data_IF_365603338258
#
_entry.id   IF_365603338258
#
_cell.length_a   1.000
_cell.length_b   1.000
_cell.length_c   1.000
_cell.angle_alpha   90.00
_cell.angle_beta   90.00
_cell.angle_gamma   90.00
#
_symmetry.space_group_name_H-M   'P 1'
#
loop_
_entity.id
_entity.type
_entity.pdbx_description
1 polymer ?
#
# COMPACT_ATOMS: atom_id res chain seq x y z
N UNK A 1 -6.64 73.75 64.09
CA UNK A 1 -8.15 73.45 63.98
C UNK A 1 -8.49 71.47 63.91
N UNK A 2 -9.73 71.59 63.69
CA UNK A 2 -10.57 70.62 63.32
C UNK A 2 -10.81 69.94 62.05
N UNK A 3 -10.57 68.65 61.44
CA UNK A 3 -11.22 67.47 61.69
C UNK A 3 -10.18 66.00 61.05
N UNK A 4 -11.22 65.65 62.01
CA UNK A 4 -10.41 63.80 61.33
C UNK A 4 -11.72 63.52 60.63
N UNK A 5 -11.38 62.22 59.72
CA UNK A 5 -12.02 61.14 59.09
C UNK A 5 -11.24 60.15 58.36
N UNK A 6 -11.05 58.76 58.46
CA UNK A 6 -11.78 57.86 59.51
C UNK A 6 -11.19 56.24 58.63
N UNK A 7 -11.01 55.71 59.34
CA UNK A 7 -10.11 54.57 58.78
C UNK A 7 -10.46 53.37 57.81
N UNK A 8 -9.48 52.53 57.46
CA UNK A 8 -10.10 51.19 57.58
C UNK A 8 -8.67 50.18 57.15
N UNK A 9 -8.22 49.63 57.96
CA UNK A 9 -7.43 48.55 58.22
C UNK A 9 -7.85 47.49 57.42
N UNK A 10 -6.73 46.25 57.60
CA UNK A 10 -6.56 45.15 58.00
C UNK A 10 -5.62 44.23 57.53
N UNK A 11 -4.90 43.78 57.53
CA UNK A 11 -3.59 42.78 57.30
C UNK A 11 -4.15 41.17 57.18
N UNK A 12 -3.87 40.62 56.15
CA UNK A 12 -3.72 39.05 56.40
C UNK A 12 -2.02 38.57 56.17
N UNK A 13 -1.57 38.70 56.60
CA UNK A 13 -1.13 37.28 57.83
C UNK A 13 -0.23 36.18 56.72
N UNK A 14 0.93 35.67 56.84
CA UNK A 14 1.54 34.71 56.64
C UNK A 14 1.04 33.21 57.47
N UNK A 15 0.24 32.37 56.50
CA UNK A 15 0.42 30.90 57.22
C UNK A 15 1.23 29.96 56.40
N UNK A 16 1.80 29.53 56.87
CA UNK A 16 2.29 28.55 56.28
C UNK A 16 1.94 27.09 56.35
N UNK A 17 1.84 26.52 54.97
CA UNK A 17 1.04 25.02 54.86
C UNK A 17 2.37 24.54 54.24
N UNK A 18 2.70 23.47 54.58
CA UNK A 18 3.11 22.52 53.70
C UNK A 18 2.19 21.59 52.62
N UNK A 19 2.10 21.74 51.57
CA UNK A 19 1.87 20.99 50.86
C UNK A 19 2.98 20.62 49.54
N UNK A 20 3.42 19.19 49.41
CA UNK A 20 3.98 18.76 48.57
C UNK A 20 3.60 19.24 46.56
N UNK A 21 4.22 19.92 46.32
CA UNK A 21 3.80 20.14 44.77
C UNK A 21 4.65 18.71 44.20
N UNK A 22 4.00 17.92 43.52
CA UNK A 22 4.60 17.03 42.48
C UNK A 22 4.97 17.93 41.41
N UNK A 23 6.58 17.89 41.02
CA UNK A 23 6.82 18.32 40.00
C UNK A 23 5.99 17.79 38.64
N UNK A 24 5.23 18.91 38.04
CA UNK A 24 5.10 18.89 37.00
C UNK A 24 5.70 17.91 35.94
N UNK A 25 5.79 17.19 35.08
CA UNK A 25 6.31 16.22 34.22
C UNK A 25 5.65 17.07 33.34
N UNK A 26 6.41 17.35 32.29
CA UNK A 26 5.37 17.83 30.97
C UNK A 26 5.15 16.51 29.98
N UNK A 27 3.88 16.79 29.72
CA UNK A 27 2.96 16.09 29.46
C UNK A 27 3.43 15.99 27.92
N UNK A 28 4.50 14.93 27.46
CA UNK A 28 4.34 14.76 26.08
C UNK A 28 3.11 14.39 25.20
N UNK A 29 3.14 15.23 24.70
CA UNK A 29 2.14 15.18 23.32
C UNK A 29 1.92 13.96 22.78
N UNK A 30 1.07 12.96 23.02
CA UNK A 30 0.71 11.92 21.63
C UNK A 30 -0.11 12.51 20.82
N UNK A 31 0.11 12.97 19.53
CA UNK A 31 -0.89 13.46 18.39
C UNK A 31 -0.99 11.77 18.08
N UNK A 32 -2.26 11.54 18.29
CA UNK A 32 -3.39 10.37 17.21
C UNK A 32 -3.91 11.56 16.20
N UNK A 33 -3.07 10.96 15.07
CA UNK A 33 -3.88 11.76 13.90
C UNK A 33 -4.98 11.18 13.26
N UNK A 34 -6.75 11.44 13.97
CA UNK A 34 -7.70 11.89 12.52
C UNK A 34 -7.13 12.98 12.06
N UNK A 35 -7.23 12.68 10.93
CA UNK A 35 -7.12 13.51 9.83
C UNK A 35 -9.17 14.38 9.29
N UNK A 36 -8.74 15.35 10.02
CA UNK A 36 -10.17 16.26 9.43
C UNK A 36 -9.26 17.71 9.01
N UNK A 37 -9.27 17.85 7.78
CA UNK A 37 -8.79 19.47 6.74
C UNK A 37 -9.20 20.52 7.07
N UNK A 38 -8.40 21.51 7.46
CA UNK A 38 -8.75 22.72 6.99
C UNK A 38 -7.37 23.32 6.59
N UNK A 39 -7.29 24.22 5.63
CA UNK A 39 -5.85 24.59 4.31
C UNK A 39 -5.27 26.15 5.26
N UNK A 40 -4.24 26.18 5.52
CA UNK A 40 -3.81 27.32 5.57
C UNK A 40 -3.04 28.09 4.23
N UNK A 41 -3.28 29.10 3.56
CA UNK A 41 -2.50 29.40 2.48
C UNK A 41 -0.95 29.84 3.05
N UNK A 42 -0.25 29.64 1.86
CA UNK A 42 1.02 30.79 2.15
C UNK A 42 1.94 30.38 0.56
N UNK A 43 1.97 31.11 -0.31
CA UNK A 43 3.17 32.08 -1.07
C UNK A 43 3.71 31.40 -2.01
N UNK A 44 3.39 32.08 -3.23
CA UNK A 44 4.59 32.13 -4.45
C UNK A 44 5.98 32.22 -4.52
N UNK A 45 6.69 31.58 -5.16
CA UNK A 45 7.98 32.04 -5.87
C UNK A 45 8.28 31.48 -6.94
N UNK A 46 8.86 32.01 -7.84
CA UNK A 46 9.12 32.06 -9.23
C UNK A 46 10.43 31.59 -9.73
N UNK A 47 10.34 30.92 -11.07
CA UNK A 47 11.13 29.92 -11.56
C UNK A 47 12.15 31.21 -12.22
N UNK A 48 13.30 31.11 -12.26
CA UNK A 48 14.36 30.95 -14.21
C UNK A 48 15.58 30.49 -14.12
N UNK A 49 16.07 29.85 -14.57
CA UNK A 49 17.31 29.83 -15.73
C UNK A 49 18.43 30.62 -15.55
N UNK A 50 18.98 29.80 -15.88
CA UNK A 50 20.65 30.35 -16.93
C UNK A 50 21.41 29.37 -17.46
N UNK A 51 21.73 28.96 -18.76
CA UNK A 51 22.40 28.18 -19.19
C UNK A 51 23.45 28.79 -19.74
N UNK A 52 24.81 28.31 -19.90
CA UNK A 52 26.07 28.07 -20.49
C UNK A 52 27.13 26.86 -20.96
N UNK A 53 27.33 27.12 -22.31
CA UNK A 53 27.85 25.16 -23.13
C UNK A 53 29.17 25.40 -22.87
N UNK A 54 29.54 24.27 -23.62
CA UNK A 54 30.88 23.92 -24.77
C UNK A 54 32.04 23.60 -24.13
N UNK A 55 33.29 22.68 -24.97
CA UNK A 55 32.98 21.36 -25.38
C UNK A 55 33.41 19.90 -25.70
N UNK A 56 33.28 19.21 -26.50
CA UNK A 56 33.51 17.71 -26.59
C UNK A 56 35.02 17.43 -26.79
N UNK A 57 35.42 15.99 -26.47
CA UNK A 57 36.17 15.20 -26.99
C UNK A 57 35.97 13.75 -27.11
N UNK A 58 35.96 13.41 -28.54
CA UNK A 58 36.30 11.62 -28.48
C UNK A 58 37.30 10.76 -28.05
N UNK A 59 36.82 10.26 -27.60
CA UNK A 59 36.77 8.44 -28.27
C UNK A 59 36.67 6.86 -28.13
N UNK A 60 35.72 6.32 -28.81
CA UNK A 60 35.70 4.84 -29.15
C UNK A 60 35.18 4.23 -28.11
N UNK A 61 33.81 3.24 -28.49
CA UNK A 61 33.26 2.23 -28.23
C UNK A 61 33.81 1.14 -28.44
N UNK A 62 33.55 0.12 -27.61
CA UNK A 62 33.38 -1.40 -28.34
C UNK A 62 31.40 -1.62 -28.10
N UNK A 63 31.19 -2.07 -28.97
CA UNK A 63 29.42 -2.40 -29.70
C UNK A 63 28.84 -2.71 -28.90
N UNK A 64 27.57 -2.44 -28.61
CA UNK A 64 26.55 -2.94 -27.88
C UNK A 64 25.49 -3.46 -28.98
N UNK A 65 25.47 -4.22 -29.25
CA UNK A 65 24.20 -5.01 -29.98
C UNK A 65 22.81 -3.85 -29.68
N UNK A 66 22.48 -3.23 -30.71
CA UNK A 66 21.09 -2.22 -30.99
C UNK A 66 19.73 -3.78 -30.71
N UNK A 67 19.09 -3.59 -29.27
CA UNK A 67 17.93 -4.43 -29.70
C UNK A 67 17.43 -3.60 -30.61
N UNK A 68 16.80 -3.52 -31.58
CA UNK A 68 15.86 -2.60 -32.42
C UNK A 68 14.61 -2.54 -32.03
N UNK A 69 14.08 -1.82 -30.75
CA UNK A 69 12.83 -1.54 -30.68
C UNK A 69 11.95 -1.68 -31.83
N UNK A 70 11.57 -2.91 -32.39
CA UNK A 70 10.31 -3.25 -33.33
C UNK A 70 8.89 -3.61 -32.72
N UNK A 71 7.79 -2.27 -33.32
CA UNK A 71 6.70 -2.24 -33.15
C UNK A 71 5.48 -3.52 -32.40
N UNK A 72 4.82 -3.63 -31.62
CA UNK A 72 3.85 -4.01 -31.21
C UNK A 72 3.69 -4.50 -29.92
N UNK A 73 2.71 -4.01 -28.73
CA UNK A 73 2.65 -4.43 -27.08
C UNK A 73 4.08 -4.78 -27.17
N UNK A 74 4.01 -3.55 -25.77
CA UNK A 74 5.54 -3.68 -25.08
C UNK A 74 5.45 -4.28 -23.81
N UNK A 75 5.56 -6.11 -23.95
CA UNK A 75 5.48 -6.22 -22.56
C UNK A 75 7.20 -6.64 -22.26
N UNK A 76 7.08 -6.66 -21.08
CA UNK A 76 8.91 -7.34 -20.30
C UNK A 76 8.39 -8.54 -20.01
N UNK A 77 9.16 -9.40 -20.09
CA UNK A 77 9.45 -10.90 -20.23
C UNK A 77 10.25 -11.27 -18.35
N UNK A 78 10.26 -12.17 -17.60
CA UNK A 78 10.75 -12.14 -16.74
C UNK A 78 11.74 -12.56 -16.97
N UNK A 79 12.81 -12.23 -15.71
CA UNK A 79 14.29 -12.28 -15.79
C UNK A 79 14.98 -13.78 -16.26
N UNK A 80 13.97 -14.86 -14.97
CA UNK A 80 14.02 -16.23 -15.73
C UNK A 80 12.18 -16.42 -15.66
N UNK A 81 12.26 -17.41 -16.53
CA UNK A 81 10.97 -18.02 -16.68
C UNK A 81 10.98 -19.40 -16.10
N UNK A 82 9.99 -19.56 -15.37
CA UNK A 82 9.44 -20.19 -14.83
C UNK A 82 7.88 -20.82 -14.31
N UNK A 83 7.83 -22.36 -13.36
CA UNK A 83 6.19 -22.86 -13.37
C UNK A 83 6.56 -22.49 -11.87
N UNK A 84 5.81 -21.22 -11.06
CA UNK A 84 5.48 -21.40 -9.66
C UNK A 84 4.53 -22.45 -9.29
N UNK A 85 4.95 -23.02 -8.67
CA UNK A 85 3.82 -24.25 -7.65
C UNK A 85 3.70 -23.48 -5.94
N UNK A 86 2.85 -22.32 -6.06
CA UNK A 86 2.26 -21.81 -4.76
C UNK A 86 1.55 -23.02 -3.48
N UNK A 87 2.00 -23.16 -2.76
CA UNK A 87 1.01 -23.91 -1.63
C UNK A 87 1.45 -25.41 -1.69
N UNK A 88 0.84 -25.90 -0.71
CA UNK A 88 1.49 -27.60 -0.41
C UNK A 88 0.04 -28.57 -0.83
N UNK A 89 -0.06 -30.10 -1.47
CA UNK A 89 -0.93 -30.71 -1.59
C UNK A 89 -0.46 -31.89 -0.87
N UNK A 90 -1.82 -31.94 0.03
CA UNK A 90 -1.90 -33.19 0.87
C UNK A 90 -1.47 -34.44 0.63
N UNK A 91 -1.28 -34.60 -0.37
CA UNK A 91 -0.94 -35.98 -1.37
C UNK A 91 0.18 -36.01 -1.94
N UNK A 92 0.65 -34.84 -2.19
CA UNK A 92 2.26 -35.25 -2.41
C UNK A 92 3.09 -34.92 -0.98
N UNK A 93 3.80 -36.45 -0.96
CA UNK A 93 4.68 -36.17 0.26
C UNK A 93 6.17 -35.77 0.30
N UNK A 94 6.48 -34.58 -0.65
CA UNK A 94 7.41 -33.81 -0.80
C UNK A 94 6.98 -32.17 -0.44
N UNK A 95 7.71 -31.65 0.22
CA UNK A 95 7.53 -30.30 0.53
C UNK A 95 8.33 -29.23 -0.45
N UNK A 96 7.19 -28.79 -1.34
CA UNK A 96 7.19 -28.25 -2.60
C UNK A 96 7.72 -26.79 -1.93
N UNK A 97 8.23 -25.92 -1.36
CA UNK A 97 8.62 -25.13 -1.36
C UNK A 97 9.27 -24.48 -3.14
N UNK A 98 8.26 -24.19 -3.65
CA UNK A 98 8.54 -23.86 -4.64
C UNK A 98 8.98 -21.90 -4.75
N UNK A 99 9.55 -21.64 -5.52
CA UNK A 99 9.69 -20.23 -5.64
C UNK A 99 8.41 -19.83 -5.94
N UNK A 100 7.95 -18.99 -4.73
CA UNK A 100 6.75 -17.80 -5.21
C UNK A 100 7.16 -16.65 -5.24
N UNK A 101 8.03 -16.29 -6.40
CA UNK A 101 9.03 -14.81 -6.88
C UNK A 101 9.02 -14.65 -8.56
N UNK A 102 8.38 -13.81 -9.13
CA UNK A 102 8.74 -13.45 -10.57
C UNK A 102 9.54 -12.05 -10.71
N UNK A 103 10.87 -12.08 -11.00
CA UNK A 103 11.69 -11.29 -11.40
C UNK A 103 11.62 -10.75 -12.61
N UNK A 104 11.08 -9.35 -12.34
CA UNK A 104 11.32 -8.41 -13.92
C UNK A 104 12.16 -7.23 -14.07
N UNK A 105 13.25 -6.99 -15.09
CA UNK A 105 13.87 -5.98 -15.29
C UNK A 105 13.33 -4.94 -16.25
N UNK A 106 13.25 -3.76 -15.77
CA UNK A 106 12.41 -2.59 -16.35
C UNK A 106 13.84 -1.57 -16.71
N UNK A 107 14.50 -1.53 -18.19
CA UNK A 107 15.09 -1.09 -18.58
C UNK A 107 15.04 0.45 -18.82
N UNK A 108 14.10 1.05 -18.97
CA UNK A 108 13.53 2.48 -19.36
C UNK A 108 12.78 2.97 -18.10
N UNK A 109 13.34 4.43 -17.87
CA UNK A 109 11.97 4.89 -16.93
C UNK A 109 10.36 4.89 -17.26
N UNK A 110 10.40 5.02 -16.30
CA UNK A 110 8.36 4.81 -16.56
C UNK A 110 7.48 5.81 -16.51
N UNK A 111 6.96 6.09 -18.36
CA UNK A 111 5.93 7.08 -17.99
C UNK A 111 4.81 6.86 -16.96
N UNK A 112 4.18 8.02 -16.06
CA UNK A 112 2.98 7.87 -15.44
C UNK A 112 1.83 7.51 -16.39
N UNK A 113 1.61 8.03 -17.60
CA UNK A 113 0.89 7.91 -18.20
C UNK A 113 0.54 6.84 -19.12
N UNK A 114 0.86 5.61 -18.40
CA UNK A 114 0.42 4.14 -19.52
C UNK A 114 -0.39 3.10 -18.09
N UNK A 115 -1.52 2.88 -18.65
CA UNK A 115 -1.42 1.67 -17.80
C UNK A 115 -1.10 0.66 -17.91
N UNK A 116 -0.76 -0.52 -16.94
CA UNK A 116 0.28 -1.66 -16.75
C UNK A 116 -0.75 -2.63 -16.52
N UNK A 117 0.07 -3.70 -16.83
CA UNK A 117 -1.24 -4.87 -16.73
C UNK A 117 0.08 -6.27 -16.11
N UNK A 118 -0.13 -6.79 -15.12
CA UNK A 118 0.25 -7.96 -15.10
C UNK A 118 -0.17 -9.55 -15.80
N UNK A 119 0.32 -10.20 -16.04
CA UNK A 119 -0.63 -11.13 -16.91
C UNK A 119 0.29 -12.38 -16.52
N UNK A 120 -0.55 -13.40 -16.82
CA UNK A 120 -0.27 -14.93 -16.86
C UNK A 120 -1.26 -16.07 -16.83
N UNK A 121 -0.58 -17.51 -16.77
CA UNK A 121 -1.33 -18.22 -16.72
C UNK A 121 -2.04 -18.77 -15.24
N UNK A 122 -3.08 -19.43 -15.01
CA UNK A 122 -3.28 -19.84 -13.63
C UNK A 122 -3.93 -20.97 -13.64
N UNK A 123 -3.40 -22.01 -12.50
CA UNK A 123 -3.88 -23.14 -12.60
C UNK A 123 -4.34 -23.30 -11.06
N UNK A 124 -5.24 -23.92 -10.85
CA UNK A 124 -5.72 -24.41 -9.17
C UNK A 124 -6.73 -23.37 -8.59
N UNK A 125 -7.25 -22.07 -8.96
CA UNK A 125 -7.87 -21.04 -8.81
C UNK A 125 -8.37 -20.32 -9.80
N UNK A 126 -9.53 -19.92 -10.03
CA UNK A 126 -10.63 -19.33 -11.12
C UNK A 126 -9.87 -18.43 -11.62
N UNK A 127 -9.89 -17.14 -10.53
CA UNK A 127 -9.31 -15.83 -11.41
C UNK A 127 -8.28 -15.17 -10.65
N UNK A 128 -7.89 -14.23 -10.89
CA UNK A 128 -6.49 -13.41 -10.06
C UNK A 128 -6.91 -13.30 -8.99
N UNK A 129 -8.40 -12.68 -8.61
CA UNK A 129 -8.61 -12.09 -7.27
C UNK A 129 -8.78 -13.51 -5.74
N UNK A 130 -8.71 -14.47 -6.24
CA UNK A 130 -8.28 -15.88 -5.70
C UNK A 130 -6.58 -15.94 -5.34
N UNK A 131 -5.97 -15.12 -6.00
CA UNK A 131 -4.23 -15.39 -5.71
C UNK A 131 -4.38 -13.49 -4.94
N UNK A 132 -3.65 -14.49 -3.73
CA UNK A 132 -3.10 -12.99 -3.15
C UNK A 132 -1.43 -12.83 -3.58
N UNK A 133 -1.16 -11.89 -3.70
CA UNK A 133 0.16 -11.25 -4.44
C UNK A 133 0.64 -9.95 -3.91
N UNK A 134 1.75 -9.62 -4.12
CA UNK A 134 2.29 -8.26 -3.46
C UNK A 134 3.37 -7.70 -4.47
N UNK A 135 3.52 -6.46 -5.11
CA UNK A 135 4.54 -5.98 -6.34
C UNK A 135 5.94 -5.13 -5.24
N UNK A 136 6.63 -5.27 -5.53
CA UNK A 136 8.05 -4.81 -4.60
C UNK A 136 7.77 -4.37 -2.94
N UNK A 137 7.70 -3.83 -2.70
CA UNK A 137 7.84 -3.95 -1.35
C UNK A 137 6.59 -2.97 -0.90
N UNK A 138 5.34 -3.28 -1.81
CA UNK A 138 4.06 -2.87 -1.59
C UNK A 138 3.45 -3.86 -0.30
N UNK A 139 1.89 -3.65 -0.49
CA UNK A 139 1.11 -4.40 0.52
C UNK A 139 0.70 -5.71 -0.43
N UNK A 140 0.54 -7.12 0.47
CA UNK A 140 -0.38 -8.19 -0.26
C UNK A 140 -1.98 -7.65 -0.47
N UNK A 141 -2.22 -7.84 -1.93
CA UNK A 141 -3.84 -7.64 -2.25
C UNK A 141 -4.11 -8.75 -2.94
N UNK A 142 -5.44 -9.12 -2.78
CA UNK A 142 -6.11 -10.28 -3.44
C UNK A 142 -6.32 -11.74 -2.10
N UNK A 143 -6.94 -12.87 -2.78
CA UNK A 143 -6.87 -13.92 -2.10
C UNK A 143 -7.85 -13.89 -0.24
N UNK A 144 -8.68 -12.76 -0.67
CA UNK A 144 -9.66 -12.78 0.30
C UNK A 144 -11.22 -14.00 -0.18
N UNK A 145 -11.40 -14.16 -1.08
CA UNK A 145 -12.16 -15.40 -1.60
C UNK A 145 -12.15 -16.49 -2.71
N UNK A 146 -11.61 -17.23 -2.02
CA UNK A 146 -10.71 -18.34 -2.81
C UNK A 146 -11.88 -19.59 -3.60
N UNK A 147 -12.06 -19.23 -5.19
CA UNK A 147 -12.51 -20.15 -5.20
C UNK A 147 -11.60 -21.45 -6.39
N UNK A 148 -11.79 -22.56 -6.17
CA UNK A 148 -10.85 -23.23 -6.99
C UNK A 148 -11.24 -23.38 -7.88
N UNK A 149 -10.45 -24.07 -8.61
CA UNK A 149 -10.82 -24.70 -10.47
C UNK A 149 -9.32 -25.02 -10.56
N UNK A 150 -9.25 -26.26 -11.35
CA UNK A 150 -8.47 -27.27 -11.52
C UNK A 150 -7.93 -27.39 -13.29
N UNK A 151 -8.30 -25.93 -13.70
CA UNK A 151 -8.27 -25.93 -15.39
C UNK A 151 -6.97 -24.69 -15.52
N UNK A 152 -6.56 -24.97 -16.55
CA UNK A 152 -5.76 -23.51 -17.45
C UNK A 152 -6.45 -22.41 -17.63
N UNK A 153 -6.49 -21.07 -16.72
CA UNK A 153 -6.70 -19.65 -17.41
C UNK A 153 -5.90 -18.86 -17.49
N UNK A 154 -6.23 -17.87 -18.76
CA UNK A 154 -5.18 -16.48 -18.58
C UNK A 154 -5.80 -15.42 -17.52
N UNK A 155 -4.63 -14.76 -16.94
CA UNK A 155 -5.02 -13.86 -15.92
C UNK A 155 -4.68 -12.19 -16.51
N UNK A 156 -5.56 -12.02 -16.38
CA UNK A 156 -4.93 -10.09 -16.72
C UNK A 156 -5.49 -9.27 -15.69
N UNK A 157 -4.41 -8.73 -14.85
CA UNK A 157 -4.40 -7.85 -13.80
C UNK A 157 -3.91 -6.60 -14.49
N UNK A 158 -4.83 -5.66 -13.67
CA UNK A 158 -4.88 -3.89 -13.66
C UNK A 158 -3.60 -3.51 -12.73
N UNK A 159 -2.26 -3.07 -12.69
CA UNK A 159 -1.65 -2.71 -11.83
C UNK A 159 -1.41 -1.59 -12.18
N UNK A 160 -0.63 -0.83 -10.80
CA UNK A 160 -0.97 0.59 -10.82
C UNK A 160 0.66 1.06 -11.46
N UNK A 161 0.94 1.65 -12.26
CA UNK A 161 2.23 1.81 -12.69
C UNK A 161 3.09 2.68 -11.52
N UNK A 162 2.54 3.44 -10.50
CA UNK A 162 3.45 3.92 -9.45
C UNK A 162 3.71 2.82 -8.69
N UNK A 163 3.67 1.21 -8.81
CA UNK A 163 3.97 0.13 -7.95
C UNK A 163 5.42 -0.50 -8.68
N UNK A 164 5.67 0.13 -9.89
CA UNK A 164 6.49 -0.47 -10.69
C UNK A 164 7.86 0.45 -11.18
N UNK A 165 9.04 0.22 -10.60
CA UNK A 165 10.53 1.32 -11.06
C UNK A 165 11.16 0.34 -11.77
N UNK A 166 12.33 1.90 -12.24
CA UNK A 166 13.51 1.09 -13.54
C UNK A 166 14.11 0.38 -12.85
N UNK A 167 14.70 -1.01 -12.90
CA UNK A 167 15.32 -1.80 -12.63
C UNK A 167 14.80 -3.14 -12.37
N UNK A 168 14.91 -3.52 -11.26
CA UNK A 168 14.73 -5.14 -10.85
C UNK A 168 13.14 -4.66 -10.01
N UNK A 169 12.18 -4.92 -10.61
CA UNK A 169 10.82 -5.94 -9.95
C UNK A 169 10.24 -6.58 -9.53
N UNK A 170 10.07 -6.97 -8.34
CA UNK A 170 9.82 -8.40 -7.79
C UNK A 170 7.96 -8.69 -7.57
N UNK A 171 7.63 -9.72 -7.92
CA UNK A 171 6.05 -10.00 -8.11
C UNK A 171 6.06 -11.32 -6.96
N UNK A 172 5.37 -11.43 -5.73
CA UNK A 172 5.59 -12.13 -4.63
C UNK A 172 4.07 -12.59 -4.98
N UNK A 173 3.86 -14.08 -5.23
CA UNK A 173 2.33 -15.09 -5.11
C UNK A 173 2.41 -15.54 -3.66
N UNK A 174 1.72 -15.34 -2.95
CA UNK A 174 1.42 -15.98 -1.40
C UNK A 174 0.45 -16.53 -1.36
N UNK A 175 0.62 -18.07 -0.74
CA UNK A 175 -0.31 -18.70 0.33
C UNK A 175 -1.27 -18.06 1.88
N UNK A 176 -1.92 -18.14 1.91
CA UNK A 176 -2.75 -17.70 2.89
C UNK A 176 -2.29 -18.61 4.12
N UNK A 177 -1.97 -18.42 4.99
CA UNK A 177 -1.54 -19.29 6.42
C UNK A 177 -2.70 -20.07 7.03
N UNK A 178 -2.55 -21.70 6.75
CA UNK A 178 -3.35 -23.09 6.76
C UNK A 178 -4.17 -23.18 5.59
N UNK A 179 -3.90 -22.19 4.61
CA UNK A 179 -4.60 -22.91 3.25
C UNK A 179 -4.18 -24.29 2.97
N UNK A 180 -5.64 -24.97 2.85
CA UNK A 180 -5.52 -26.82 2.20
C UNK A 180 -5.44 -26.86 0.46
N UNK A 181 -4.80 -25.82 -0.34
CA UNK A 181 -4.69 -25.91 -1.61
C UNK A 181 -3.30 -25.21 -2.31
N UNK A 182 -3.21 -25.72 -3.61
CA UNK A 182 -2.10 -25.29 -4.07
C UNK A 182 -2.43 -24.93 -5.50
N UNK A 183 -1.83 -24.03 -5.93
CA UNK A 183 -1.80 -23.18 -7.35
C UNK A 183 -0.61 -23.14 -8.29
N UNK A 184 -0.78 -22.61 -9.83
CA UNK A 184 0.51 -23.09 -10.19
C UNK A 184 0.75 -21.35 -11.12
N UNK A 185 1.73 -20.79 -11.28
CA UNK A 185 1.66 -19.78 -12.23
C UNK A 185 2.70 -20.21 -13.44
N UNK A 186 2.15 -19.54 -14.42
CA UNK A 186 3.46 -19.78 -15.42
C UNK A 186 3.23 -18.54 -16.50
N UNK A 187 4.16 -18.61 -17.55
CA UNK A 187 3.79 -17.23 -18.80
C UNK A 187 3.66 -15.76 -18.04
N UNK A 188 4.64 -15.51 -16.73
CA UNK A 188 3.89 -14.39 -16.39
C UNK A 188 4.77 -13.17 -17.07
N UNK A 189 3.83 -11.77 -17.30
CA UNK A 189 4.72 -11.03 -17.92
C UNK A 189 3.84 -9.65 -18.29
N UNK A 190 4.77 -8.43 -18.12
CA UNK A 190 4.28 -7.19 -17.59
C UNK A 190 3.81 -6.54 -18.90
N UNK A 191 2.78 -6.28 -19.03
CA UNK A 191 2.44 -5.44 -20.65
C UNK A 191 1.76 -3.62 -20.43
N UNK A 192 2.38 -2.82 -21.16
CA UNK A 192 2.45 -1.66 -21.27
C UNK A 192 1.28 -1.50 -22.38
N UNK A 193 -0.25 -0.73 -21.73
CA UNK A 193 -1.39 -0.18 -23.28
C UNK A 193 -1.18 0.88 -22.77
N UNK A 194 -2.40 1.45 -23.57
CA UNK A 194 -2.54 2.65 -24.06
C UNK A 194 -2.10 3.91 -23.11
N UNK A 195 -1.91 5.08 -23.42
CA UNK A 195 -1.98 6.39 -22.83
C UNK A 195 -2.91 6.74 -22.26
N UNK A 196 -3.10 6.54 -20.72
CA UNK A 196 -3.96 7.22 -19.73
C UNK A 196 -3.66 8.43 -19.56
N UNK A 197 -4.71 8.78 -19.55
CA UNK A 197 -4.87 10.66 -19.01
C UNK A 197 -5.06 10.77 -17.51
N UNK A 198 -4.36 11.65 -17.13
CA UNK A 198 -3.68 12.07 -15.67
C UNK A 198 -5.21 12.42 -14.99
N UNK A 199 -6.02 11.86 -15.35
CA UNK A 199 -7.31 12.39 -14.73
C UNK A 199 -7.54 11.59 -13.06
N UNK A 200 -8.34 12.41 -12.17
CA UNK A 200 -8.49 11.61 -10.78
C UNK A 200 -9.55 10.23 -11.32
N UNK A 201 -9.06 8.99 -10.92
CA UNK A 201 -10.59 7.95 -11.75
C UNK A 201 -10.52 7.25 -10.56
N UNK A 202 -11.12 6.23 -10.16
CA UNK A 202 -10.97 4.76 -9.54
C UNK A 202 -10.68 3.83 -10.58
N UNK A 203 -9.70 3.17 -11.00
CA UNK A 203 -9.77 2.19 -11.21
C UNK A 203 -9.96 0.58 -10.50
N UNK A 204 -11.09 0.00 -10.89
CA UNK A 204 -11.20 -1.10 -10.62
C UNK A 204 -10.04 -2.85 -11.47
N UNK A 205 -9.76 -3.15 -10.57
CA UNK A 205 -8.80 -4.37 -10.64
C UNK A 205 -9.99 -5.16 -10.32
N UNK A 206 -10.97 -6.30 -11.09
CA UNK A 206 -11.82 -7.25 -11.03
C UNK A 206 -11.83 -8.46 -12.24
N UNK A 207 -12.66 -9.65 -12.53
CA UNK A 207 -12.34 -10.31 -14.04
C UNK A 207 -13.56 -9.46 -14.29
N UNK A 208 -13.44 -10.12 -15.79
CA UNK A 208 -14.51 -9.52 -16.56
C UNK A 208 -16.11 -10.57 -16.23
N UNK A 209 -16.09 -11.16 -16.38
CA UNK A 209 -17.15 -12.10 -15.11
C UNK A 209 -17.25 -11.85 -13.43
N UNK A 210 -17.37 -10.63 -13.32
CA UNK A 210 -17.38 -10.10 -12.04
C UNK A 210 -18.60 -10.96 -10.87
N UNK A 211 -18.16 -11.71 -10.50
CA UNK A 211 -19.70 -12.16 -9.39
C UNK A 211 -19.07 -12.05 -8.09
N UNK A 212 -20.13 -12.14 -7.27
CA UNK A 212 -19.78 -11.92 -6.12
C UNK A 212 -20.68 -13.33 -5.26
N UNK A 213 -20.69 -13.48 -3.95
CA UNK A 213 -20.57 -15.10 -3.33
C UNK A 213 -21.30 -14.99 -2.32
N UNK A 214 -22.37 -14.99 -2.13
CA UNK A 214 -23.89 -15.03 -1.43
C UNK A 214 -23.68 -13.38 -1.15
N UNK A 215 -23.92 -12.86 0.21
CA UNK A 215 -23.96 -12.18 0.97
C UNK A 215 -22.53 -11.02 0.59
N UNK A 216 -21.65 -11.62 0.27
CA UNK A 216 -20.27 -11.49 0.10
C UNK A 216 -19.36 -10.65 -1.57
N UNK A 217 -19.56 -9.28 -1.07
CA UNK A 217 -19.04 -8.89 -2.64
C UNK A 217 -17.18 -8.02 -2.37
N UNK A 218 -16.61 -8.83 -3.54
CA UNK A 218 -14.87 -8.53 -3.37
C UNK A 218 -14.95 -7.41 -4.13
N UNK A 219 -13.84 -6.52 -3.49
CA UNK A 219 -14.01 -4.62 -4.23
C UNK A 219 -11.78 -5.25 -3.87
N UNK A 220 -11.19 -4.50 -5.37
CA UNK A 220 -10.37 -4.59 -5.69
C UNK A 220 -9.78 -3.56 -6.52
N UNK A 221 -8.65 -2.45 -6.47
CA UNK A 221 -8.23 -1.54 -6.94
C UNK A 221 -7.28 0.00 -7.10
N UNK A 222 -7.55 0.81 -7.00
CA UNK A 222 -6.88 1.68 -7.05
C UNK A 222 -7.48 3.47 -7.74
N UNK A 223 -6.86 4.11 -6.60
CA UNK A 223 -7.47 5.83 -7.13
C UNK A 223 -6.03 5.95 -7.88
N UNK A 224 -6.28 6.18 -9.17
CA UNK A 224 -5.48 6.96 -10.18
C UNK A 224 -5.36 8.12 -9.90
N UNK A 225 -4.32 9.04 -9.19
CA UNK A 225 -4.33 10.73 -8.96
C UNK A 225 -2.73 10.94 -9.64
N UNK A 226 -2.76 12.38 -9.59
CA UNK A 226 -0.93 12.94 -10.43
C UNK A 226 -0.81 13.50 -9.25
N UNK A 227 -1.62 14.22 -8.39
CA UNK A 227 -1.48 14.96 -7.12
C UNK A 227 -1.55 14.47 -5.89
N UNK A 228 -1.30 15.01 -4.60
CA UNK A 228 -0.96 14.60 -3.39
C UNK A 228 -2.43 15.17 -2.56
N UNK A 229 -3.45 15.47 -3.14
CA UNK A 229 -4.38 15.96 -2.48
C UNK A 229 -5.06 14.64 -1.61
N UNK A 230 -5.55 14.83 -0.80
CA UNK A 230 -6.76 13.60 0.47
C UNK A 230 -7.46 13.66 -0.65
N UNK A 231 -7.93 12.53 -0.43
CA UNK A 231 -9.49 11.91 -0.51
C UNK A 231 -9.95 10.78 0.48
N UNK A 232 -11.39 10.62 0.69
CA UNK A 232 -12.02 9.61 1.65
C UNK A 232 -12.70 8.88 0.11
N UNK A 233 -12.11 7.28 0.33
CA UNK A 233 -12.90 6.53 -1.07
C UNK A 233 -14.18 5.75 -0.02
N UNK A 234 -15.13 5.61 -0.76
CA UNK A 234 -16.17 4.92 -0.06
C UNK A 234 -17.14 3.92 -1.08
N UNK A 235 -17.81 3.11 -0.49
CA UNK A 235 -18.53 1.59 -1.31
C UNK A 235 -19.76 2.11 -0.69
N UNK A 236 -20.36 2.15 -1.54
CA UNK A 236 -21.97 3.10 -1.38
C UNK A 236 -21.67 4.15 -0.54
N UNK A 237 -21.99 4.06 0.98
CA UNK A 237 -22.05 4.82 2.20
C UNK A 237 -20.87 4.91 2.96
N UNK A 238 -20.16 3.58 2.74
CA UNK A 238 -19.51 2.95 3.99
C UNK A 238 -17.96 3.13 3.44
N UNK A 239 -17.56 4.06 4.64
CA UNK A 239 -15.70 4.40 4.09
C UNK A 239 -15.15 3.00 3.76
N UNK A 240 -14.18 3.08 2.79
CA UNK A 240 -13.13 1.91 2.58
C UNK A 240 -11.49 2.23 2.88
N UNK A 241 -11.06 1.37 3.89
CA UNK A 241 -9.51 1.43 4.17
C UNK A 241 -8.55 1.54 2.99
N UNK A 242 -7.85 2.99 2.53
CA UNK A 242 -6.99 3.21 1.49
C UNK A 242 -5.68 3.29 1.94
N UNK A 243 -4.53 2.39 0.84
CA UNK A 243 -3.18 2.39 1.64
C UNK A 243 -2.62 2.68 0.45
N UNK A 244 -1.56 3.69 -0.53
CA UNK A 244 -0.78 4.04 -1.14
C UNK A 244 -1.68 3.92 -2.47
N UNK A 245 -3.05 4.58 -1.99
CA UNK A 245 -4.04 4.68 -3.16
C UNK A 245 -4.48 3.55 -3.43
N UNK A 246 -4.29 2.12 -2.94
CA UNK A 246 -4.96 0.98 -3.32
C UNK A 246 -5.88 0.84 -2.40
N UNK A 247 -6.82 0.21 -2.67
CA UNK A 247 -8.29 -0.46 -1.64
C UNK A 247 -8.65 -2.38 -1.98
N UNK A 248 -8.81 -3.06 -0.67
CA UNK A 248 -9.09 -4.27 -1.15
C UNK A 248 -9.81 -4.76 0.01
N UNK A 249 -11.41 -5.06 -0.29
CA UNK A 249 -12.27 -5.27 0.47
C UNK A 249 -13.21 -6.45 0.57
N UNK A 250 -13.65 -6.78 0.98
CA UNK A 250 -14.18 -7.71 1.17
C UNK A 250 -16.03 -7.13 1.91
N UNK A 251 -17.20 -6.61 0.97
CA UNK A 251 -18.22 -6.36 1.51
C UNK A 251 -19.35 -7.06 1.88
N UNK A 252 -20.10 -7.02 3.11
CA UNK A 252 -21.30 -8.19 3.38
C UNK A 252 -22.58 -7.57 3.45
N UNK A 253 -22.90 -7.34 2.21
CA UNK A 253 -24.64 -6.53 1.63
C UNK A 253 -25.55 -7.58 2.16
N UNK A 254 -25.85 -8.18 3.36
CA UNK A 254 -27.47 -9.21 3.45
C UNK A 254 -28.56 -8.29 3.10
N UNK A 255 -29.47 -9.38 1.93
CA UNK A 255 -30.20 -8.66 1.36
C UNK A 255 -29.97 -7.52 0.16
N UNK A 256 -29.23 -7.46 -0.59
CA UNK A 256 -28.48 -6.39 -1.78
C UNK A 256 -29.13 -7.17 -2.83
N UNK A 257 -30.59 -6.85 -2.93
CA UNK A 257 -31.20 -7.29 -4.44
C UNK A 257 -30.82 -6.69 -5.82
N UNK A 258 -30.24 -5.65 -5.34
CA UNK A 258 -28.83 -4.86 -6.42
C UNK A 258 -27.61 -5.47 -6.33
N UNK A 259 -27.14 -5.99 -7.31
CA UNK A 259 -25.94 -6.68 -7.16
C UNK A 259 -25.05 -5.53 -7.76
N UNK A 260 -25.22 -4.36 -7.47
CA UNK A 260 -24.27 -3.37 -7.78
C UNK A 260 -23.57 -2.29 -6.90
N UNK A 261 -22.31 -1.93 -6.67
CA UNK A 261 -21.24 -1.10 -6.10
C UNK A 261 -21.16 0.36 -6.25
N UNK A 262 -21.30 1.25 -5.73
CA UNK A 262 -21.28 2.20 -6.16
C UNK A 262 -19.53 2.87 -5.35
N UNK A 263 -18.85 3.30 -5.91
CA UNK A 263 -17.29 2.75 -5.57
C UNK A 263 -17.03 4.49 -5.85
N UNK A 264 -17.42 5.80 -4.75
CA UNK A 264 -17.01 7.41 -4.87
C UNK A 264 -15.78 8.01 -3.83
N UNK A 265 -14.89 8.36 -4.66
CA UNK A 265 -13.85 9.13 -4.12
C UNK A 265 -14.52 10.51 -4.24
N UNK A 266 -14.11 11.23 -2.87
CA UNK A 266 -14.10 12.61 -2.47
C UNK A 266 -12.92 13.20 -2.00
N UNK A 267 -12.34 14.18 -2.62
CA UNK A 267 -11.01 14.99 -2.86
C UNK A 267 -11.41 16.04 -1.50
N UNK A 268 -10.40 16.40 -1.00
CA UNK A 268 -10.51 17.58 0.26
C UNK A 268 -10.53 18.98 -0.95
N UNK A 269 -10.26 19.44 -1.98
CA UNK A 269 -10.65 20.17 -3.20
C UNK A 269 -11.97 20.22 -3.44
N UNK A 270 -12.98 19.25 -3.48
CA UNK A 270 -14.09 19.11 -3.65
C UNK A 270 -14.34 18.65 -5.21
N UNK A 271 -13.52 18.30 -5.49
CA UNK A 271 -13.80 17.17 -6.97
C UNK A 271 -14.19 15.51 -6.50
N UNK A 272 -15.10 14.99 -7.20
CA UNK A 272 -15.02 13.54 -7.22
C UNK A 272 -14.96 12.73 -8.35
N UNK A 273 -14.95 11.90 -7.78
CA UNK A 273 -14.97 10.77 -9.25
C UNK A 273 -15.66 9.41 -8.29
N UNK A 274 -16.58 8.48 -9.27
CA UNK A 274 -17.26 7.51 -9.24
C UNK A 274 -17.06 6.36 -10.30
N UNK A 275 -17.63 5.57 -9.64
CA UNK A 275 -17.79 4.11 -10.51
C UNK A 275 -18.35 3.47 -10.06
N UNK A 276 -19.71 2.32 -10.73
CA UNK A 276 -20.11 1.34 -10.59
C UNK A 276 -19.62 0.05 -10.65
N UNK A 277 -19.27 -0.81 -9.61
CA UNK A 277 -19.67 -2.32 -10.10
C UNK A 277 -20.78 -3.05 -10.03
N UNK A 278 -21.04 -3.97 -11.30
CA UNK A 278 -22.04 -4.86 -11.66
C UNK A 278 -21.26 -6.28 -11.59
N UNK A 279 -22.00 -6.53 -10.30
CA UNK A 279 -21.73 -8.36 -10.15
C UNK A 279 -22.74 -8.69 -11.16
N UNK A 280 -22.73 -9.52 -11.89
CA UNK A 280 -23.60 -10.81 -12.91
C UNK A 280 -23.59 -11.50 -12.62
N UNK A 281 -23.47 -12.32 -11.38
CA UNK A 281 -23.18 -14.15 -11.07
C UNK A 281 -22.94 -14.25 -9.34
N UNK A 282 -23.79 -15.01 -9.02
CA UNK A 282 -23.79 -15.51 -7.37
C UNK A 282 -23.07 -16.76 -8.08
N UNK A 283 -21.58 -16.88 -7.35
CA UNK A 283 -20.97 -18.09 -7.60
C UNK A 283 -20.61 -18.35 -5.62
N UNK A 284 -20.50 -19.80 -5.78
CA UNK A 284 -20.23 -20.39 -4.24
C UNK A 284 -18.45 -20.24 -4.18
N UNK A 285 -17.96 -19.88 -3.17
CA UNK A 285 -16.73 -19.89 -2.56
C UNK A 285 -16.30 -21.08 -2.17
N UNK A 286 -14.90 -21.39 -1.75
CA UNK A 286 -14.53 -23.00 -1.34
C UNK A 286 -14.07 -21.74 0.23
N UNK A 287 -13.59 -21.13 0.53
CA UNK A 287 -12.47 -20.30 1.43
C UNK A 287 -13.01 -19.07 1.04
N UNK A 288 -13.15 -18.57 2.57
CA UNK A 288 -13.70 -16.83 2.90
C UNK A 288 -12.78 -16.29 4.17
N UNK A 289 -12.24 -15.46 3.76
CA UNK A 289 -11.06 -14.36 4.61
C UNK A 289 -10.99 -13.14 4.72
N UNK A 290 -12.61 -12.59 5.37
CA UNK A 290 -13.02 -11.54 5.82
C UNK A 290 -12.22 -10.59 6.71
N UNK A 291 -11.37 -10.40 7.21
CA UNK A 291 -10.16 -10.02 8.00
C UNK A 291 -10.23 -8.30 6.96
N UNK A 292 -10.52 -7.65 7.97
CA UNK A 292 -9.89 -6.01 7.18
C UNK A 292 -8.85 -5.79 6.72
N UNK A 293 -8.84 -5.68 5.45
CA UNK A 293 -7.58 -5.33 4.51
C UNK A 293 -7.03 -3.71 5.78
N UNK A 294 -5.77 -3.69 6.55
CA UNK A 294 -5.63 -2.42 7.17
C UNK A 294 -4.11 -2.79 7.52
N UNK A 295 -3.16 -2.14 7.12
CA UNK A 295 -1.93 -1.98 7.00
C UNK A 295 -1.47 -1.10 8.40
N UNK A 296 -0.64 -2.13 9.36
CA UNK A 296 -0.43 -1.33 10.54
C UNK A 296 0.68 -0.28 10.34
N UNK A 297 0.34 0.92 10.17
CA UNK A 297 1.53 1.95 9.67
C UNK A 297 1.82 2.74 11.29
N UNK A 298 2.82 3.08 11.08
CA UNK A 298 3.70 4.59 12.38
C UNK A 298 4.34 5.12 11.36
N UNK A 299 4.22 6.67 11.90
CA UNK A 299 4.97 7.57 10.97
C UNK A 299 5.59 8.89 11.82
N UNK A 300 7.20 8.74 12.03
CA UNK A 300 7.65 9.92 12.30
C UNK A 300 8.34 10.61 11.71
N UNK A 301 8.59 12.02 12.13
CA UNK A 301 9.98 12.90 12.11
C UNK A 301 11.01 12.57 12.78
N UNK A 302 12.25 12.48 12.16
CA UNK A 302 13.84 12.31 12.92
C UNK A 302 14.18 13.80 12.52
N UNK A 303 14.69 14.51 13.80
CA UNK A 303 15.49 15.56 13.53
C UNK A 303 17.25 15.74 13.35
N UNK A 304 17.79 16.41 13.08
CA UNK A 304 19.73 16.24 13.50
C UNK A 304 19.98 16.43 14.92
N UNK A 305 19.39 17.58 15.52
CA UNK A 305 20.09 17.72 16.72
C UNK A 305 19.05 17.22 17.74
N UNK A 306 18.13 16.31 17.95
CA UNK A 306 17.62 15.44 18.74
C UNK A 306 17.83 14.09 18.66
N UNK A 307 18.25 13.41 20.07
CA UNK A 307 17.80 12.05 20.26
C UNK A 307 16.04 11.33 19.35
N UNK A 308 16.04 10.64 18.74
CA UNK A 308 14.66 9.53 18.02
C UNK A 308 14.82 9.00 18.69
N UNK A 309 13.22 8.21 19.03
CA UNK A 309 13.17 7.34 19.55
C UNK A 309 11.21 6.85 18.67
N UNK A 310 11.80 5.80 17.58
CA UNK A 310 10.40 5.21 17.84
C UNK A 310 10.30 4.06 18.41
N UNK A 311 8.91 3.83 18.99
CA UNK A 311 8.40 2.73 19.81
C UNK A 311 7.45 2.43 18.81
N UNK A 312 7.00 1.22 18.02
CA UNK A 312 5.64 0.66 17.39
C UNK A 312 5.59 -1.06 17.79
N UNK A 313 4.89 -1.24 18.73
CA UNK A 313 4.45 -2.47 19.07
C UNK A 313 5.23 -3.24 18.79
N UNK A 314 6.24 -3.69 19.53
CA UNK A 314 7.38 -4.61 19.72
C UNK A 314 8.70 -4.47 19.02
N UNK A 315 8.96 -3.55 18.05
CA UNK A 315 9.64 -2.74 17.38
C UNK A 315 10.39 -1.71 17.73
N UNK A 316 11.50 -1.28 18.49
CA UNK A 316 12.15 -0.11 18.65
C UNK A 316 13.45 0.69 17.93
N UNK A 317 13.09 1.47 17.30
CA UNK A 317 14.65 2.13 16.82
C UNK A 317 14.74 3.72 17.84
N UNK A 318 16.05 3.54 17.72
CA UNK A 318 16.83 4.93 18.02
C UNK A 318 17.70 5.56 17.73
N UNK A 319 18.17 6.74 17.85
CA UNK A 319 19.41 7.48 17.25
C UNK A 319 19.88 8.60 18.23
N UNK A 320 21.08 8.35 17.83
CA UNK A 320 21.94 9.43 19.01
C UNK A 320 21.58 11.40 18.36
N UNK A 321 21.88 12.16 18.84
CA UNK A 321 21.62 13.37 17.99
C UNK A 321 22.77 13.18 17.25
N UNK A 322 22.39 13.79 15.92
CA UNK A 322 22.83 14.30 14.32
C UNK A 322 23.48 12.96 13.62
N UNK A 323 22.85 12.08 14.15
CA UNK A 323 22.54 10.60 13.29
C UNK A 323 21.88 10.90 12.03
N UNK A 324 21.13 11.85 11.58
CA UNK A 324 20.57 12.21 10.35
C UNK A 324 20.80 13.52 10.06
N UNK A 325 21.42 13.96 8.97
CA UNK A 325 21.68 15.32 8.97
C UNK A 325 20.51 16.17 8.06
N UNK A 326 19.81 15.86 8.15
CA UNK A 326 18.49 16.81 7.76
C UNK A 326 17.19 16.00 8.59
N UNK A 327 16.36 16.82 8.19
CA UNK A 327 14.39 16.52 8.90
C UNK A 327 14.19 15.26 7.55
N UNK A 328 13.96 14.02 7.96
CA UNK A 328 13.85 12.80 8.01
C UNK A 328 12.49 12.19 7.89
N UNK A 329 11.64 11.75 7.44
CA UNK A 329 10.40 10.81 7.77
C UNK A 329 10.84 9.36 8.30
N UNK A 330 10.43 9.34 8.64
CA UNK A 330 10.58 7.58 9.22
C UNK A 330 9.09 6.92 9.12
N UNK A 331 8.82 5.92 8.28
CA UNK A 331 7.62 4.74 8.16
C UNK A 331 7.59 3.53 8.36
N UNK A 332 7.05 3.11 9.34
CA UNK A 332 7.53 1.21 9.38
C UNK A 332 6.03 1.22 9.31
N UNK A 333 5.94 -0.06 8.87
CA UNK A 333 4.93 -0.66 8.45
C UNK A 333 4.98 -2.56 9.36
N UNK A 334 4.21 -3.09 10.07
CA UNK A 334 3.81 -3.71 10.49
C UNK A 334 3.37 -4.91 9.56
N UNK A 335 4.07 -5.82 9.65
CA UNK A 335 3.59 -7.07 8.39
C UNK A 335 2.56 -8.01 8.22
N UNK A 336 1.47 -8.25 8.08
CA UNK A 336 0.51 -9.09 8.37
C UNK A 336 1.03 -10.27 7.43
N UNK A 337 0.42 -11.20 7.86
CA UNK A 337 1.57 -12.71 7.53
C UNK A 337 1.45 -12.99 5.76
N UNK A 338 0.20 -11.97 5.45
CA UNK A 338 0.40 -12.24 4.15
C UNK A 338 1.39 -11.23 2.93
N UNK A 339 1.90 -9.95 3.75
CA UNK A 339 2.77 -9.38 3.40
C UNK A 339 4.11 -9.66 4.01
N UNK A 340 4.60 -10.94 4.48
CA UNK A 340 5.75 -11.39 4.89
C UNK A 340 6.28 -12.34 3.78
N UNK A 341 7.63 -12.13 3.09
CA UNK A 341 8.10 -13.17 2.60
C UNK A 341 7.92 -14.95 3.08
N UNK A 342 7.68 -16.08 2.37
CA UNK A 342 7.94 -17.34 3.03
C UNK A 342 9.06 -17.54 4.00
N UNK A 343 9.47 -18.00 4.56
CA UNK A 343 10.12 -18.32 5.45
C UNK A 343 11.28 -19.48 5.41
N UNK A 344 12.19 -20.15 4.87
CA UNK A 344 13.04 -21.03 4.59
C UNK A 344 12.26 -22.33 5.83
N UNK A 345 12.39 -23.46 5.82
CA UNK A 345 12.28 -24.57 6.43
C UNK A 345 12.85 -24.29 7.78
N UNK A 346 13.94 -23.93 8.00
CA UNK A 346 14.71 -24.37 9.12
C UNK A 346 15.06 -22.74 9.61
N UNK A 347 14.09 -21.41 8.87
CA UNK A 347 14.10 -20.36 9.94
C UNK A 347 12.75 -20.32 10.95
N UNK A 348 12.66 -19.60 11.97
CA UNK A 348 12.01 -19.35 13.05
C UNK A 348 11.88 -17.91 12.77
N UNK A 349 10.57 -17.29 12.71
CA UNK A 349 10.20 -16.16 13.41
C UNK A 349 9.97 -15.65 14.65
N UNK A 350 10.79 -14.62 14.87
CA UNK A 350 10.95 -14.73 16.56
C UNK A 350 10.77 -12.78 16.67
N UNK A 351 9.57 -12.25 15.88
CA UNK A 351 9.16 -11.23 15.63
C UNK A 351 7.92 -10.89 16.88
N UNK A 352 7.63 -9.68 17.41
CA UNK A 352 6.50 -10.30 18.27
C UNK A 352 5.00 -9.78 17.87
N UNK A 353 4.81 -8.36 17.56
CA UNK A 353 3.38 -8.14 17.51
C UNK A 353 2.74 -8.51 16.30
N UNK A 354 3.81 -8.03 15.08
CA UNK A 354 3.48 -8.24 13.20
C UNK A 354 4.55 -9.55 12.94
N UNK A 355 4.14 -10.06 11.70
CA UNK A 355 4.35 -11.12 11.38
C UNK A 355 6.30 -10.89 10.46
N UNK A 356 5.84 -9.32 10.55
CA UNK A 356 7.37 -8.95 10.92
C UNK A 356 7.79 -7.17 10.32
N UNK A 357 8.45 -6.32 10.36
CA UNK A 357 8.43 -4.78 10.29
C UNK A 357 9.14 -4.93 8.51
N UNK A 358 9.21 -3.67 8.07
CA UNK A 358 8.95 -3.04 7.13
C UNK A 358 9.48 -1.54 7.31
N UNK A 359 10.72 -0.80 7.22
CA UNK A 359 10.63 0.69 7.71
C UNK A 359 11.45 1.46 6.59
#
# INVERSE_FOLDING_TARGET
>A
MKTSVLFISIAVLLFAINFNFPLIKEKKHHYITTFTGVPIEKAKSNENQGVLSTPSLHKNTPKTSKTVLNTKENYILPIDEQILVIGKNSEESEEVVSANEVAFNILDELSIQRQAYLEYDLFGLEDFTSVSRSINDGVSMGGKIIKLRYEWSHQVEKISISELKKGINIIRFHILKQANYHYKIKNARIRFAEKINNERKIIVNLPTDISHYGEYFYINGYVQTNDETPYTLYANNTPLYVFNHHFDDVLALPNNDDATIELKAVFDDGFVCSTNVNFNKNKQYHYLFNDKWIVPIYKIIWEPLNENKLNFKGLSLFSEENTVKEKMNITVMGLRNEDMPLLDANMVNVTAQYTGYRC
#
